data_IF_520562550515
#
_entry.id   IF_520562550515
#
_cell.length_a   1.000
_cell.length_b   1.000
_cell.length_c   1.000
_cell.angle_alpha   90.00
_cell.angle_beta   90.00
_cell.angle_gamma   90.00
#
_symmetry.space_group_name_H-M   'P 1'
#
loop_
_entity.id
_entity.type
_entity.pdbx_description
1 polymer ?
#
# COMPACT_ATOMS: atom_id res chain seq x y z
N UNK A 1 10.72 10.44 1.38
CA UNK A 1 9.98 9.27 2.32
C UNK A 1 9.46 8.34 0.98
N UNK A 2 9.18 6.92 1.03
CA UNK A 2 8.83 6.04 0.31
C UNK A 2 7.62 5.37 1.07
N UNK A 3 6.67 5.26 0.36
CA UNK A 3 5.47 4.41 0.70
C UNK A 3 5.23 3.89 -1.09
N UNK A 4 4.85 2.25 -0.48
CA UNK A 4 4.50 1.53 -1.06
C UNK A 4 3.22 0.92 -0.92
N UNK A 5 2.19 1.33 -2.30
CA UNK A 5 0.68 0.49 -1.86
C UNK A 5 0.73 -0.87 -2.39
N UNK A 6 0.18 -1.72 -2.24
CA UNK A 6 -0.48 -3.07 -2.56
C UNK A 6 -1.76 -2.93 -2.52
N UNK A 7 -2.14 -3.61 -3.82
CA UNK A 7 -3.68 -3.88 -3.95
C UNK A 7 -4.21 -5.12 -4.79
N UNK A 8 -4.75 -5.44 -4.83
CA UNK A 8 -5.69 -7.07 -5.31
C UNK A 8 -7.00 -6.71 -6.34
N UNK A 9 -6.51 -5.26 -6.32
CA UNK A 9 -7.62 -5.09 -7.42
C UNK A 9 -8.96 -5.33 -7.12
N UNK A 10 -9.70 -5.69 -8.53
CA UNK A 10 -10.76 -6.35 -8.62
C UNK A 10 -10.89 -7.76 -8.50
N UNK A 11 -9.47 -8.20 -7.67
CA UNK A 11 -9.87 -10.06 -7.38
C UNK A 11 -10.76 -10.45 -6.23
N UNK A 12 -10.84 -11.82 -6.42
CA UNK A 12 -11.21 -12.35 -5.79
C UNK A 12 -10.44 -12.50 -3.72
N UNK A 13 -11.10 -12.73 -3.05
CA UNK A 13 -10.32 -13.19 -1.59
C UNK A 13 -9.19 -13.86 -1.44
N UNK A 14 -8.71 -14.75 -2.65
CA UNK A 14 -7.13 -15.00 -2.72
C UNK A 14 -6.73 -13.92 -2.92
N UNK A 15 -6.64 -13.07 -4.04
CA UNK A 15 -5.98 -11.63 -4.04
C UNK A 15 -5.54 -11.29 -2.91
N UNK A 16 -6.83 -11.07 -2.42
CA UNK A 16 -7.07 -10.45 -0.75
C UNK A 16 -6.08 -11.02 0.39
N UNK A 17 -5.76 -12.06 0.40
CA UNK A 17 -5.02 -13.05 1.22
C UNK A 17 -3.34 -12.94 0.79
N UNK A 18 -3.25 -12.91 -0.74
CA UNK A 18 -2.06 -12.71 -1.21
C UNK A 18 -1.23 -11.68 -0.62
N UNK A 19 -2.29 -10.31 -0.76
CA UNK A 19 -1.42 -9.20 0.54
C UNK A 19 -1.56 -9.52 1.59
N UNK A 20 -1.68 -10.33 2.15
CA UNK A 20 -1.81 -10.27 3.49
C UNK A 20 -0.23 -11.02 3.82
N UNK A 21 -0.11 -12.19 2.69
CA UNK A 21 1.44 -12.89 3.00
C UNK A 21 2.23 -11.61 2.67
N UNK A 22 2.04 -11.01 1.16
CA UNK A 22 3.14 -10.03 0.72
C UNK A 22 3.64 -8.99 1.92
N UNK A 23 2.57 -8.91 2.97
CA UNK A 23 3.16 -7.82 3.89
C UNK A 23 3.81 -8.41 5.14
N UNK A 24 4.02 -10.02 5.15
CA UNK A 24 4.73 -10.33 6.13
C UNK A 24 6.25 -11.11 5.67
N UNK A 25 6.44 -11.10 3.54
CA UNK A 25 7.04 -11.53 3.14
C UNK A 25 7.88 -9.87 3.10
N UNK A 26 7.30 -8.83 2.93
CA UNK A 26 8.20 -7.68 3.17
C UNK A 26 8.48 -7.14 4.77
N UNK A 27 7.98 -7.59 5.20
CA UNK A 27 8.51 -7.03 6.83
C UNK A 27 9.61 -7.77 7.27
N UNK A 28 9.88 -8.85 6.34
CA UNK A 28 10.83 -9.91 6.51
C UNK A 28 12.19 -9.17 6.24
N UNK A 29 11.70 -8.88 5.09
CA UNK A 29 12.84 -8.20 4.27
C UNK A 29 13.07 -7.13 4.72
N UNK A 30 12.46 -6.35 5.32
CA UNK A 30 12.92 -5.01 6.06
C UNK A 30 13.49 -5.21 7.09
N UNK A 31 13.41 -6.13 7.95
CA UNK A 31 13.97 -6.45 9.01
C UNK A 31 15.22 -7.11 8.84
N UNK A 32 15.79 -7.64 7.11
CA UNK A 32 16.80 -7.73 7.09
C UNK A 32 17.65 -6.80 6.51
N UNK A 33 17.43 -6.36 6.03
CA UNK A 33 17.91 -5.04 5.71
C UNK A 33 17.84 -3.33 6.41
N UNK A 34 17.41 -4.15 7.41
CA UNK A 34 17.25 -3.06 8.55
C UNK A 34 16.62 -1.46 8.64
N UNK A 35 15.41 -1.74 7.44
CA UNK A 35 14.32 -0.97 6.77
C UNK A 35 13.43 -0.84 8.14
N UNK A 36 12.95 0.42 8.76
CA UNK A 36 12.05 0.70 9.73
C UNK A 36 10.17 0.70 8.40
N UNK A 37 9.31 -0.46 9.08
CA UNK A 37 8.39 -0.94 8.15
C UNK A 37 7.34 -0.54 9.29
N UNK A 38 5.77 0.33 8.71
CA UNK A 38 5.06 1.20 9.08
C UNK A 38 4.27 0.50 8.12
N UNK A 39 2.64 -0.19 8.22
CA UNK A 39 1.30 -0.34 7.64
C UNK A 39 0.61 1.30 7.94
N UNK A 40 0.47 2.66 7.34
CA UNK A 40 0.04 3.20 7.68
C UNK A 40 -1.55 3.41 7.35
N UNK A 41 -1.64 2.58 6.18
CA UNK A 41 -3.15 2.34 5.89
C UNK A 41 -3.71 1.24 5.38
N UNK A 42 -5.08 0.49 5.74
CA UNK A 42 -4.96 -1.18 5.02
C UNK A 42 -6.94 -1.07 5.03
N UNK A 43 -7.04 -1.61 3.61
CA UNK A 43 -8.59 -1.55 3.51
C UNK A 43 -8.73 -3.36 4.18
N UNK A 44 -9.41 -3.92 4.84
CA UNK A 44 -9.64 -5.20 5.34
C UNK A 44 -10.59 -5.61 4.43
N UNK A 45 -10.51 -6.84 4.24
CA UNK A 45 -12.25 -7.92 3.31
C UNK A 45 -12.63 -8.23 4.69
N UNK A 46 -13.21 -9.05 4.01
CA UNK A 46 -14.14 -10.16 5.21
C UNK A 46 -13.63 -10.98 5.78
N UNK A 47 -12.14 -11.27 5.46
CA UNK A 47 -11.95 -12.59 6.03
C UNK A 47 -10.46 -12.41 6.78
N UNK A 48 -9.99 -12.71 7.80
CA UNK A 48 -8.89 -12.45 8.27
C UNK A 48 -7.70 -12.61 7.56
N UNK A 49 -6.33 -11.24 8.14
CA UNK A 49 -5.43 -11.17 6.96
C UNK A 49 -5.42 -11.19 6.03
N UNK A 50 -6.89 -11.04 5.31
CA UNK A 50 -7.25 -10.32 3.81
C UNK A 50 -6.87 -8.87 3.87
N UNK A 51 -6.94 -8.51 2.88
CA UNK A 51 -6.27 -6.70 2.63
C UNK A 51 -6.99 -6.44 1.06
N UNK A 52 -8.01 -5.58 1.07
CA UNK A 52 -7.98 -4.79 -0.60
C UNK A 52 -7.08 -4.67 -1.09
N UNK A 53 -6.47 -3.61 0.10
CA UNK A 53 -5.10 -2.75 -0.29
C UNK A 53 -4.82 -2.48 0.66
N UNK A 54 -3.47 -2.18 1.09
CA UNK A 54 -2.69 -1.81 2.35
C UNK A 54 -1.71 -0.46 1.68
N UNK A 55 -1.34 0.42 2.22
CA UNK A 55 -0.07 1.49 2.44
C UNK A 55 0.77 1.25 3.56
N UNK A 56 2.15 0.80 2.71
CA UNK A 56 2.97 0.62 3.84
C UNK A 56 4.15 1.96 3.71
N UNK A 57 4.62 2.43 4.88
CA UNK A 57 5.93 3.55 5.03
C UNK A 57 7.18 2.32 4.77
N UNK A 58 8.17 3.11 4.15
CA UNK A 58 9.35 1.99 4.13
C UNK A 58 10.12 3.24 4.50
N UNK A 59 10.47 3.40 5.71
CA UNK A 59 12.03 4.39 6.15
C UNK A 59 12.98 3.66 6.36
N UNK A 60 14.46 3.86 6.07
CA UNK A 60 15.92 4.02 6.29
C UNK A 60 16.27 4.93 6.58
N UNK A 61 17.85 4.73 7.01
CA UNK A 61 19.09 5.46 7.21
C UNK A 61 19.73 5.71 6.09
N UNK A 62 19.31 4.79 5.08
CA UNK A 62 19.79 4.76 3.44
C UNK A 62 18.84 4.18 2.81
N UNK A 63 18.30 5.57 2.42
CA UNK A 63 17.27 5.86 1.56
C UNK A 63 17.43 4.80 0.09
N UNK A 64 18.17 4.93 -0.85
CA UNK A 64 18.31 3.59 -1.54
C UNK A 64 17.87 2.14 -1.33
N UNK A 65 18.35 1.80 0.00
CA UNK A 65 18.13 0.33 0.36
C UNK A 65 16.21 0.30 0.06
N UNK A 66 15.82 1.64 0.84
CA UNK A 66 13.99 1.25 1.05
C UNK A 66 13.99 1.77 -0.48
N UNK A 67 14.12 2.02 -1.06
CA UNK A 67 13.97 2.71 -2.65
C UNK A 67 14.09 1.10 -3.69
N UNK A 68 14.87 0.53 -3.68
CA UNK A 68 15.14 -0.61 -4.18
C UNK A 68 14.62 -1.47 -3.93
N UNK A 69 13.86 -1.67 -2.21
CA UNK A 69 13.13 -2.91 -2.31
C UNK A 69 11.86 -2.17 -2.88
N UNK A 70 11.25 -1.27 -1.94
CA UNK A 70 9.99 -0.79 -3.14
C UNK A 70 9.68 -0.67 -4.24
N UNK A 71 10.80 -0.71 -5.49
CA UNK A 71 10.82 -0.77 -6.91
C UNK A 71 10.89 -2.39 -6.77
N UNK A 72 11.52 -3.55 -6.41
CA UNK A 72 11.22 -4.34 -6.78
C UNK A 72 10.13 -4.98 -6.54
N UNK A 73 8.72 -4.54 -5.95
CA UNK A 73 7.40 -5.04 -5.53
C UNK A 73 6.96 -4.25 -6.41
N UNK A 74 7.14 -3.23 -7.24
CA UNK A 74 6.30 -2.09 -7.97
C UNK A 74 5.43 -3.19 -9.72
N UNK A 75 4.50 -2.81 -9.87
CA UNK A 75 3.99 -3.47 -10.74
C UNK A 75 3.17 -4.81 -10.16
N UNK A 76 2.89 -5.47 -11.35
CA UNK A 76 2.10 -6.60 -10.82
C UNK A 76 2.65 -8.16 -10.61
N UNK A 77 2.24 -9.02 -9.95
CA UNK A 77 2.67 -9.99 -8.86
C UNK A 77 1.87 -10.85 -8.94
N UNK A 78 1.98 -12.28 -8.86
CA UNK A 78 1.57 -13.50 -8.96
C UNK A 78 1.56 -14.77 -7.82
N UNK A 79 0.55 -14.77 -7.38
CA UNK A 79 0.88 -15.89 -6.53
C UNK A 79 0.29 -17.31 -7.20
N UNK A 80 0.78 -18.19 -6.92
CA UNK A 80 0.24 -19.75 -7.51
C UNK A 80 -0.07 -20.67 -6.49
N UNK A 81 -1.39 -20.51 -6.09
CA UNK A 81 -1.92 -21.66 -5.15
C UNK A 81 -3.01 -22.11 -5.16
N UNK A 82 -3.04 -23.33 -4.57
CA UNK A 82 -4.88 -23.79 -5.16
C UNK A 82 -5.59 -22.80 -3.45
N UNK A 83 -6.84 -22.57 -4.00
CA UNK A 83 -7.35 -21.86 -3.40
C UNK A 83 -7.73 -22.51 -1.70
N UNK A 84 -7.69 -22.23 -0.89
CA UNK A 84 -8.06 -22.66 0.19
C UNK A 84 -9.49 -22.25 1.04
N UNK A 85 -10.37 -20.95 0.35
CA UNK A 85 -11.75 -20.53 0.61
C UNK A 85 -12.85 -21.12 -0.57
N UNK A 86 -11.82 -21.78 -1.65
CA UNK A 86 -12.83 -22.65 -2.88
C UNK A 86 -12.03 -23.65 -3.28
N UNK A 87 -11.90 -24.80 -2.11
CA UNK A 87 -11.01 -25.94 -2.43
C UNK A 87 -11.36 -27.08 -3.86
N UNK A 88 -12.58 -26.61 -4.33
CA UNK A 88 -12.39 -27.84 -5.84
C UNK A 88 -12.16 -26.69 -7.22
N UNK A 89 -12.34 -25.64 -6.64
CA UNK A 89 -12.17 -24.70 -7.82
C UNK A 89 -10.65 -24.74 -8.48
N UNK A 90 -10.39 -24.48 -10.20
CA UNK A 90 -9.99 -25.13 -11.13
C UNK A 90 -8.58 -23.77 -10.80
N UNK A 91 -9.36 -23.04 -10.57
CA UNK A 91 -7.97 -21.75 -10.84
C UNK A 91 -6.86 -21.38 -9.48
N UNK A 92 -5.67 -20.99 -9.93
CA UNK A 92 -4.38 -21.28 -9.51
C UNK A 92 -3.79 -19.56 -8.88
N UNK A 93 -4.23 -19.14 -10.15
CA UNK A 93 -4.09 -18.12 -10.26
C UNK A 93 -3.90 -16.59 -9.66
N UNK A 94 -3.49 -16.30 -8.71
CA UNK A 94 -4.30 -14.95 -8.06
C UNK A 94 -3.26 -13.67 -8.17
N UNK A 95 -3.68 -12.41 -8.96
CA UNK A 95 -2.72 -11.54 -9.11
C UNK A 95 -3.13 -10.41 -8.20
N UNK A 96 -1.56 -9.69 -7.90
CA UNK A 96 -2.16 -8.50 -6.90
C UNK A 96 -0.59 -7.52 -7.69
N UNK A 97 -0.75 -5.95 -7.38
CA UNK A 97 0.11 -5.20 -7.73
C UNK A 97 0.53 -4.14 -6.86
N UNK A 98 1.64 -3.80 -6.80
CA UNK A 98 2.30 -2.78 -6.08
C UNK A 98 2.15 -0.91 -7.26
N UNK A 99 2.43 -0.46 -6.16
CA UNK A 99 2.65 0.76 -6.41
C UNK A 99 3.27 1.41 -5.61
N UNK A 100 5.16 2.29 -5.73
CA UNK A 100 5.63 2.72 -5.08
C UNK A 100 5.42 4.31 -5.40
N UNK A 101 5.17 5.18 -4.29
CA UNK A 101 5.44 6.81 -4.38
C UNK A 101 6.18 7.23 -3.93
N UNK A 102 7.36 8.29 -4.57
CA UNK A 102 8.16 8.91 -4.23
C UNK A 102 7.38 9.99 -3.86
N UNK A 103 7.64 10.71 -2.57
CA UNK A 103 6.59 12.13 -1.87
C UNK A 103 7.20 12.85 -1.73
N UNK A 104 7.59 14.21 -2.35
CA UNK A 104 8.50 15.29 -2.78
C UNK A 104 7.41 16.32 -1.36
N UNK A 105 7.94 16.23 -0.31
CA UNK A 105 7.15 17.28 0.73
C UNK A 105 7.27 18.78 0.35
N UNK A 106 8.06 18.98 -0.37
CA UNK A 106 8.12 20.67 -0.78
C UNK A 106 6.69 20.99 -2.19
N UNK A 107 5.96 19.44 -2.72
CA UNK A 107 4.84 20.31 -3.76
C UNK A 107 3.63 20.10 -3.22
N UNK A 108 3.46 19.70 -1.72
CA UNK A 108 2.33 19.86 -1.36
C UNK A 108 1.75 20.68 -0.24
N UNK A 109 2.09 21.68 -0.58
CA UNK A 109 1.63 22.75 0.71
C UNK A 109 0.47 24.13 -0.13
N UNK A 110 0.18 23.90 -1.66
CA UNK A 110 -0.94 24.24 -1.79
C UNK A 110 -2.09 23.71 -1.59
N UNK A 111 -2.71 24.26 -1.42
CA UNK A 111 -4.59 23.37 -1.59
C UNK A 111 -4.41 22.37 -0.51
N UNK A 112 -3.79 22.36 0.52
CA UNK A 112 -3.93 21.52 1.72
C UNK A 112 -4.37 22.35 3.28
N UNK A 113 -5.73 21.37 3.62
CA UNK A 113 -5.50 22.57 4.80
C UNK A 113 -5.21 21.80 6.00
N UNK A 114 -5.07 21.95 7.01
CA UNK A 114 -4.31 21.12 8.45
C UNK A 114 -5.38 21.21 9.32
N UNK A 115 -5.91 20.79 10.16
CA UNK A 115 -6.58 21.37 11.88
C UNK A 115 -5.93 19.63 12.65
N UNK A 116 -5.51 20.33 13.44
CA UNK A 116 -5.63 19.17 14.97
C UNK A 116 -6.12 18.78 15.37
N UNK A 117 -6.20 17.39 15.73
CA UNK A 117 -7.27 17.31 16.63
C UNK A 117 -6.64 16.30 17.59
N UNK A 118 -7.69 16.00 18.40
CA UNK A 118 -7.12 14.87 19.72
C UNK A 118 -7.24 13.46 19.30
N UNK A 119 -6.08 12.79 19.57
CA UNK A 119 -6.31 11.38 19.56
C UNK A 119 -7.12 10.59 19.87
N UNK A 120 -7.59 9.97 19.31
CA UNK A 120 -9.16 9.37 19.99
C UNK A 120 -8.21 7.78 20.24
N UNK A 121 -7.61 7.40 20.86
CA UNK A 121 -7.45 5.26 21.32
C UNK A 121 -7.62 4.92 22.99
N UNK A 122 -7.63 3.87 23.06
CA UNK A 122 -7.29 3.23 24.56
C UNK A 122 -6.23 3.50 25.05
N UNK A 123 -5.36 4.61 24.94
CA UNK A 123 -3.93 4.96 25.92
C UNK A 123 -4.92 5.60 27.27
N UNK A 124 -3.91 5.60 28.03
CA UNK A 124 -4.02 6.17 29.40
C UNK A 124 -3.82 7.82 29.30
N UNK A 125 -3.71 8.51 30.79
CA UNK A 125 -3.80 9.67 30.27
C UNK A 125 -3.08 10.50 29.33
N UNK A 126 -1.77 10.04 29.14
CA UNK A 126 -1.01 10.87 28.50
C UNK A 126 -1.73 11.04 26.85
N UNK A 127 -2.59 9.51 26.24
CA UNK A 127 -2.76 9.61 24.61
C UNK A 127 -4.26 10.94 24.41
N UNK A 128 -4.63 10.89 25.85
CA UNK A 128 -5.75 11.79 25.64
C UNK A 128 -5.85 13.58 25.88
N UNK A 129 -4.90 13.77 25.97
CA UNK A 129 -4.49 15.33 26.36
C UNK A 129 -3.76 16.13 25.72
N UNK A 130 -2.84 15.39 24.76
CA UNK A 130 -1.98 15.92 23.40
C UNK A 130 -3.23 15.91 21.87
N UNK A 131 -2.87 17.01 21.41
CA UNK A 131 -3.68 17.52 20.24
C UNK A 131 -2.62 17.00 19.19
N UNK A 132 -2.37 15.25 19.16
CA UNK A 132 -1.28 14.83 18.36
C UNK A 132 -1.50 14.45 16.90
N UNK A 133 -2.97 14.66 17.19
CA UNK A 133 -3.50 13.73 15.46
C UNK A 133 -3.60 15.00 14.65
N UNK A 134 -3.98 14.50 13.39
CA UNK A 134 -3.91 15.76 12.28
C UNK A 134 -4.55 15.22 11.27
N UNK A 135 -5.64 15.91 10.50
CA UNK A 135 -6.37 16.09 9.53
C UNK A 135 -5.92 16.59 8.89
N UNK A 136 -5.37 16.07 7.10
CA UNK A 136 -5.39 17.00 6.23
C UNK A 136 -6.74 16.67 4.83
N UNK A 137 -6.78 18.27 4.18
CA UNK A 137 -7.44 18.06 3.53
C UNK A 137 -7.58 18.48 2.10
N UNK A 138 -7.88 18.30 1.21
CA UNK A 138 -7.20 19.13 0.03
C UNK A 138 -8.33 19.45 -0.71
N UNK A 139 -8.48 20.88 -0.39
CA UNK A 139 -9.51 21.19 -0.50
C UNK A 139 -10.32 21.79 -1.72
N UNK A 140 -9.72 21.57 -3.18
CA UNK A 140 -10.74 21.29 -4.51
C UNK A 140 -10.88 20.09 -4.65
N UNK A 141 -10.82 18.96 -4.33
CA UNK A 141 -11.31 17.69 -4.18
C UNK A 141 -11.98 17.52 -2.75
N UNK A 142 -11.99 17.89 -1.96
CA UNK A 142 -12.68 17.26 -0.64
C UNK A 142 -12.21 16.13 -0.03
N UNK A 143 -11.07 15.48 -0.69
CA UNK A 143 -10.47 14.24 -0.11
C UNK A 143 -9.77 14.69 1.15
N UNK A 144 -9.68 13.64 2.34
CA UNK A 144 -9.64 14.37 3.63
C UNK A 144 -8.49 12.80 4.00
N UNK A 145 -7.70 13.12 5.11
CA UNK A 145 -7.05 12.05 5.56
C UNK A 145 -6.63 12.38 6.95
N UNK A 146 -7.01 11.82 7.96
CA UNK A 146 -6.59 11.79 9.29
C UNK A 146 -5.64 11.01 9.65
N UNK A 147 -4.71 11.16 10.32
CA UNK A 147 -3.35 10.68 11.25
C UNK A 147 -2.69 10.72 12.50
N UNK A 148 -2.69 9.84 13.21
CA UNK A 148 -2.46 9.55 14.87
C UNK A 148 -1.92 8.83 15.04
N UNK A 149 -1.17 7.77 13.91
CA UNK A 149 0.25 6.71 14.37
C UNK A 149 1.47 7.33 15.18
N UNK A 150 1.59 8.18 14.73
CA UNK A 150 3.37 8.94 15.35
C UNK A 150 3.16 10.36 16.70
N UNK A 151 4.05 10.08 17.34
CA UNK A 151 3.97 10.38 18.99
C UNK A 151 4.19 12.15 18.46
N UNK A 152 4.31 12.75 17.38
CA UNK A 152 4.35 14.03 17.30
C UNK A 152 3.21 14.73 16.03
N UNK A 153 3.20 15.77 16.29
CA UNK A 153 1.97 16.69 15.16
C UNK A 153 2.62 17.10 13.84
N UNK A 154 3.87 17.17 14.14
CA UNK A 154 4.86 17.63 13.10
C UNK A 154 5.06 16.43 11.91
N UNK A 155 5.21 15.22 12.94
CA UNK A 155 5.21 13.88 12.26
C UNK A 155 4.10 13.26 11.58
N UNK A 156 2.86 13.35 12.22
CA UNK A 156 1.56 13.00 11.98
C UNK A 156 1.17 13.82 11.01
N UNK A 157 1.77 15.48 10.69
CA UNK A 157 1.47 16.42 9.13
C UNK A 157 1.88 15.80 8.16
N UNK A 158 3.47 15.23 8.19
CA UNK A 158 3.71 14.80 6.97
C UNK A 158 3.70 13.62 6.30
N UNK A 159 3.20 12.56 7.45
CA UNK A 159 2.55 11.50 6.87
C UNK A 159 1.00 11.52 6.29
N UNK A 160 0.09 12.66 6.95
CA UNK A 160 -1.06 12.81 6.56
C UNK A 160 -1.02 13.13 5.08
N UNK A 161 -0.07 14.63 5.09
CA UNK A 161 0.38 14.76 3.95
C UNK A 161 0.38 13.90 2.50
N UNK A 162 1.75 13.00 3.13
CA UNK A 162 2.06 11.98 2.35
C UNK A 162 1.01 11.03 1.61
N UNK A 163 -0.25 10.41 2.59
CA UNK A 163 -1.25 9.41 2.23
C UNK A 163 -2.16 10.38 1.53
N UNK A 164 -2.61 11.87 1.58
CA UNK A 164 -3.46 12.31 0.70
C UNK A 164 -2.57 12.86 -0.42
N UNK A 165 -1.70 12.69 -0.74
CA UNK A 165 -0.96 12.76 -2.46
C UNK A 165 -0.90 11.44 -2.87
N UNK A 166 -0.70 10.92 -2.34
CA UNK A 166 -1.02 8.95 -2.66
C UNK A 166 -2.91 8.93 -3.36
N UNK A 167 -3.35 9.39 -2.12
CA UNK A 167 -4.91 9.41 -2.89
C UNK A 167 -5.27 9.93 -3.92
N UNK A 168 -4.66 11.52 -3.86
CA UNK A 168 -5.12 12.28 -4.83
C UNK A 168 -4.63 11.30 -6.58
N UNK A 169 -3.31 11.43 -6.36
CA UNK A 169 -2.41 10.82 -7.58
C UNK A 169 -3.78 8.98 -7.98
N UNK A 170 -4.07 8.34 -7.23
CA UNK A 170 -4.60 7.29 -7.38
C UNK A 170 -6.31 7.50 -7.94
N UNK A 171 -7.04 9.13 -7.51
CA UNK A 171 -8.11 9.69 -7.59
C UNK A 171 -7.78 9.72 -9.60
N UNK A 172 -6.88 10.61 -9.45
CA UNK A 172 -6.48 10.88 -10.91
C UNK A 172 -6.14 9.95 -11.80
N UNK A 173 -5.71 8.55 -11.14
CA UNK A 173 -5.87 7.68 -12.46
C UNK A 173 -7.65 7.08 -12.70
N UNK A 174 -7.98 6.88 -11.44
CA UNK A 174 -9.62 6.53 -11.35
C UNK A 174 -10.25 7.25 -12.43
N UNK A 175 -10.25 8.55 -12.69
CA UNK A 175 -10.84 9.72 -13.31
C UNK A 175 -10.74 9.81 -14.50
N UNK A 176 -9.71 8.69 -15.29
CA UNK A 176 -9.05 7.91 -16.77
C UNK A 176 -11.05 8.35 -17.39
N UNK A 177 -10.76 8.65 -18.89
CA UNK A 177 -12.22 8.75 -19.63
C UNK A 177 -12.13 7.33 -19.97
N UNK A 178 -12.88 7.03 -20.62
CA UNK A 178 -13.49 5.24 -21.02
C UNK A 178 -12.71 5.01 -22.35
N UNK A 179 -11.79 5.83 -23.06
CA UNK A 179 -10.94 5.30 -23.76
C UNK A 179 -9.34 5.06 -23.26
N UNK A 180 -9.36 6.22 -22.47
CA UNK A 180 -8.04 5.69 -21.54
C UNK A 180 -7.96 4.37 -20.49
N UNK A 181 -9.46 4.41 -19.93
CA UNK A 181 -9.73 3.11 -19.06
C UNK A 181 -9.63 2.22 -19.75
N UNK A 182 -10.26 1.69 -20.84
CA UNK A 182 -9.72 0.86 -21.99
C UNK A 182 -8.32 0.53 -22.17
N UNK A 183 -7.54 1.46 -22.83
CA UNK A 183 -6.29 1.30 -22.85
C UNK A 183 -5.74 0.63 -21.38
N UNK A 184 -5.83 1.31 -20.86
CA UNK A 184 -5.58 0.94 -19.37
C UNK A 184 -5.78 -0.58 -18.84
N UNK A 185 -6.85 -0.85 -19.13
CA UNK A 185 -7.57 -2.56 -19.15
C UNK A 185 -6.25 -3.51 -19.92
N UNK A 186 -6.49 -2.78 -21.18
CA UNK A 186 -5.51 -3.90 -22.08
C UNK A 186 -3.97 -3.60 -21.16
N UNK A 187 -3.36 -2.56 -20.87
CA UNK A 187 -2.01 -2.75 -20.31
C UNK A 187 -1.89 -3.54 -19.60
N UNK A 188 -2.73 -3.51 -18.52
CA UNK A 188 -3.02 -4.14 -17.30
C UNK A 188 -3.20 -5.81 -17.37
N UNK A 189 -3.75 -6.27 -18.42
CA UNK A 189 -3.93 -7.44 -18.93
C UNK A 189 -2.70 -8.05 -19.47
N UNK A 190 -1.78 -7.16 -20.14
CA UNK A 190 -0.52 -7.59 -20.37
C UNK A 190 0.37 -7.36 -18.86
N UNK A 191 0.61 -6.80 -18.14
CA UNK A 191 1.48 -6.55 -16.44
C UNK A 191 0.72 -8.12 -16.05
N UNK A 192 -0.60 -8.24 -15.83
CA UNK A 192 -0.67 -9.51 -15.22
C UNK A 192 -0.10 -10.51 -15.75
N UNK A 193 -0.14 -10.68 -17.54
CA UNK A 193 0.57 -11.43 -17.68
C UNK A 193 2.02 -11.70 -18.05
N UNK A 194 2.89 -10.19 -17.00
CA UNK A 194 4.39 -10.22 -17.23
C UNK A 194 4.42 -9.96 -15.28
N UNK A 195 4.32 -10.92 -14.61
CA UNK A 195 4.62 -10.42 -13.36
C UNK A 195 5.71 -10.43 -12.80
N UNK A 196 6.31 -9.32 -12.31
CA UNK A 196 7.59 -9.34 -11.56
C UNK A 196 8.12 -9.82 -10.61
N UNK A 197 7.50 -10.34 -9.73
CA UNK A 197 7.51 -11.83 -9.25
C UNK A 197 6.30 -12.44 -9.22
N UNK A 198 6.95 -13.65 -8.79
CA UNK A 198 6.20 -14.61 -8.84
C UNK A 198 6.14 -15.93 -7.67
N UNK A 199 5.26 -16.15 -6.53
CA UNK A 199 5.53 -16.89 -5.55
C UNK A 199 4.27 -17.90 -5.65
N UNK A 200 5.02 -19.12 -4.77
CA UNK A 200 4.11 -20.24 -4.95
C UNK A 200 3.97 -21.54 -3.79
N UNK A 201 2.55 -21.68 -3.50
CA UNK A 201 2.36 -22.76 -2.21
C UNK A 201 1.77 -21.27 -1.47
N UNK A 202 1.46 -22.59 -0.49
CA UNK A 202 0.81 -22.17 0.82
C UNK A 202 1.47 -20.92 1.36
N UNK A 203 3.02 -21.40 1.60
CA UNK A 203 4.22 -20.69 1.98
C UNK A 203 4.53 -19.92 1.79
N UNK A 204 3.93 -19.05 0.40
CA UNK A 204 4.39 -17.99 -0.18
C UNK A 204 5.44 -17.40 -0.47
N UNK A 205 6.52 -18.66 -1.07
CA UNK A 205 7.59 -18.56 -1.39
C UNK A 205 8.15 -18.01 -2.73
N UNK A 206 8.51 -17.30 -2.73
CA UNK A 206 9.26 -16.26 -4.00
C UNK A 206 9.67 -17.42 -5.02
N UNK A 207 9.64 -17.78 -6.11
CA UNK A 207 10.21 -18.18 -7.00
C UNK A 207 11.63 -17.07 -8.00
N UNK A 208 12.67 -17.34 -8.18
CA UNK A 208 13.67 -17.43 -8.39
C UNK A 208 13.72 -17.61 -9.88
N UNK A 209 13.37 -16.56 -11.34
CA UNK A 209 13.65 -17.14 -12.24
C UNK A 209 14.79 -17.97 -12.13
N UNK A 210 14.58 -19.06 -12.84
CA UNK A 210 15.71 -19.61 -13.18
C UNK A 210 16.37 -18.95 -14.65
N UNK A 211 17.52 -18.52 -14.90
CA UNK A 211 18.29 -17.94 -16.05
C UNK A 211 17.62 -19.36 -16.85
N UNK A 212 16.62 -19.07 -18.13
CA UNK A 212 17.36 -19.90 -19.44
C UNK A 212 18.67 -19.47 -20.18
#
# INVERSE_FOLDING_TARGET
>A
MILLQLSSGQGPIECCKAIGLALKAIEKDCRAENIKFDVVDKVSANEKDCFKSAVLKLDSKFEEKAKQLALSWQGAMLWVCQSSFRPKHKRKNWFFSGQMFEIDESKLDSGVTFQTCRASGAGGQHVNTTDSAVRATHSETGISVRVESERSQHANKRLAKALLFQKLEMMKQEQMTSQEKARWQQHWELERGNPVKIFKGEKFALMTRKSC
#
